data_IF_675087011711
#
_entry.id   IF_675087011711
#
_cell.length_a   1.000
_cell.length_b   1.000
_cell.length_c   1.000
_cell.angle_alpha   90.00
_cell.angle_beta   90.00
_cell.angle_gamma   90.00
#
_symmetry.space_group_name_H-M   'P 1'
#
loop_
_entity.id
_entity.type
_entity.pdbx_description
1 polymer ?
#
# COMPACT_ATOMS: atom_id res chain seq x y z
N UNK A 1 37.38 41.46 12.57
CA UNK A 1 38.00 40.53 13.01
C UNK A 1 39.39 40.91 12.42
N UNK A 2 40.58 41.18 13.20
CA UNK A 2 41.67 41.38 12.27
C UNK A 2 42.12 40.25 11.72
N UNK A 3 43.14 40.11 10.33
CA UNK A 3 43.85 38.98 9.99
C UNK A 3 45.21 39.18 10.81
N UNK A 4 45.35 37.85 10.31
CA UNK A 4 46.49 37.01 11.31
C UNK A 4 47.79 37.67 10.49
N UNK A 5 48.82 38.06 11.02
CA UNK A 5 50.11 39.10 10.37
C UNK A 5 50.35 38.43 9.33
N UNK A 6 50.69 39.08 8.09
CA UNK A 6 51.07 38.88 6.84
C UNK A 6 50.30 37.64 5.74
N UNK A 7 49.27 38.13 6.48
CA UNK A 7 48.28 37.31 5.46
C UNK A 7 47.58 38.23 4.47
N UNK A 8 47.46 38.35 3.08
CA UNK A 8 46.93 38.79 1.70
C UNK A 8 46.21 38.41 1.49
N UNK A 9 45.29 39.27 0.21
CA UNK A 9 44.10 38.54 -0.01
C UNK A 9 44.39 37.57 -0.98
N UNK A 10 45.68 37.70 -1.71
CA UNK A 10 46.17 36.70 -2.83
C UNK A 10 46.38 35.51 -1.78
N UNK A 11 46.53 35.20 -0.79
CA UNK A 11 47.27 33.81 -0.39
C UNK A 11 45.48 33.04 0.11
N UNK A 12 44.87 34.09 0.56
CA UNK A 12 43.40 33.88 1.05
C UNK A 12 42.41 33.09 -0.57
N UNK A 13 43.06 33.93 -1.68
CA UNK A 13 42.29 32.92 -2.87
C UNK A 13 42.94 32.08 -3.18
N UNK A 14 44.25 32.21 -3.32
CA UNK A 14 45.34 30.72 -3.59
C UNK A 14 44.59 29.42 -2.60
N UNK A 15 44.62 29.74 -1.06
CA UNK A 15 43.76 28.68 -0.60
C UNK A 15 42.56 28.03 -0.84
N UNK A 16 41.65 29.08 -1.44
CA UNK A 16 40.12 28.56 -1.76
C UNK A 16 40.33 28.04 -3.04
N UNK A 17 41.17 28.46 -3.79
CA UNK A 17 41.21 27.87 -5.12
C UNK A 17 41.86 26.14 -5.28
N UNK A 18 42.87 26.06 -4.28
CA UNK A 18 43.49 24.86 -4.12
C UNK A 18 42.46 24.18 -3.47
N UNK A 19 40.92 23.96 -2.85
CA UNK A 19 39.98 23.37 -2.60
C UNK A 19 40.09 22.96 -1.09
N UNK A 20 40.43 23.85 0.09
CA UNK A 20 40.78 23.42 0.84
C UNK A 20 39.58 24.29 1.58
N UNK A 21 38.79 23.16 2.74
CA UNK A 21 37.73 23.85 3.83
C UNK A 21 37.28 25.36 4.10
N UNK A 22 36.00 26.32 4.42
CA UNK A 22 36.12 27.16 5.11
C UNK A 22 36.98 26.70 6.24
N UNK A 23 36.76 25.93 7.14
CA UNK A 23 37.09 25.68 8.12
C UNK A 23 38.94 25.87 8.64
N UNK A 24 39.41 25.23 7.79
CA UNK A 24 41.01 25.21 7.76
C UNK A 24 40.95 26.63 7.64
N UNK A 25 40.47 27.43 6.09
CA UNK A 25 40.83 28.69 5.67
C UNK A 25 40.65 29.78 7.10
N UNK A 26 40.03 29.33 7.77
CA UNK A 26 39.30 30.29 8.93
C UNK A 26 40.65 29.88 10.05
N UNK A 27 41.01 28.72 10.10
CA UNK A 27 42.23 28.42 11.44
C UNK A 27 43.39 29.33 10.73
N UNK A 28 43.88 29.30 9.49
CA UNK A 28 44.97 29.20 8.87
C UNK A 28 45.14 31.05 9.37
N UNK A 29 44.02 31.53 8.59
CA UNK A 29 43.37 33.21 8.53
C UNK A 29 43.54 33.82 9.72
N UNK A 30 42.71 33.17 10.43
CA UNK A 30 42.22 34.07 11.65
C UNK A 30 40.76 34.67 11.42
N UNK A 31 40.56 34.73 9.78
CA UNK A 31 39.15 35.49 9.72
C UNK A 31 37.98 34.68 9.63
N UNK A 32 36.86 34.85 9.73
CA UNK A 32 35.53 34.33 9.48
C UNK A 32 35.25 34.22 8.42
N UNK A 33 33.92 33.21 7.87
CA UNK A 33 33.76 32.63 6.77
C UNK A 33 33.23 33.96 6.08
N UNK A 34 32.21 35.10 6.62
CA UNK A 34 32.01 36.07 6.44
C UNK A 34 32.66 36.66 5.77
N UNK A 35 33.95 37.14 6.36
CA UNK A 35 35.17 37.59 5.95
C UNK A 35 36.08 36.94 4.95
N UNK A 36 35.82 35.88 4.72
CA UNK A 36 36.50 35.06 3.72
C UNK A 36 35.69 35.15 2.56
N UNK A 37 34.65 35.18 2.47
CA UNK A 37 33.56 35.41 1.53
C UNK A 37 33.33 36.94 1.02
N UNK A 38 33.64 38.06 1.75
CA UNK A 38 34.03 39.13 1.21
C UNK A 38 35.47 39.56 0.40
N UNK A 39 36.23 38.97 0.65
CA UNK A 39 37.17 38.99 0.09
C UNK A 39 37.01 38.64 -1.20
N UNK A 40 37.07 37.13 -1.18
CA UNK A 40 36.68 36.74 -2.46
C UNK A 40 35.99 37.02 -3.53
N UNK A 41 34.65 37.42 -3.11
CA UNK A 41 33.63 38.69 -3.45
C UNK A 41 34.20 40.13 -4.23
N UNK A 42 35.12 40.54 -3.41
CA UNK A 42 35.98 42.07 -3.29
C UNK A 42 36.80 42.00 -4.78
N UNK A 43 37.36 39.93 -4.68
CA UNK A 43 38.69 40.06 -6.00
C UNK A 43 38.16 39.12 -7.37
N UNK A 44 36.14 38.75 -7.25
CA UNK A 44 35.64 38.55 -8.41
C UNK A 44 35.98 37.19 -8.54
N UNK A 45 36.79 36.45 -7.70
CA UNK A 45 36.21 34.81 -7.98
C UNK A 45 34.93 34.64 -7.92
N UNK A 46 35.02 33.27 -9.10
CA UNK A 46 33.56 32.65 -8.90
C UNK A 46 33.74 31.61 -8.02
N UNK A 47 32.33 31.87 -6.72
CA UNK A 47 32.38 31.18 -5.36
C UNK A 47 31.83 29.04 -6.27
N UNK A 48 32.53 28.47 -6.06
CA UNK A 48 32.21 26.92 -5.89
C UNK A 48 30.56 26.51 -5.39
N UNK A 49 30.43 27.31 -4.45
CA UNK A 49 29.21 26.78 -3.63
C UNK A 49 28.39 28.20 -4.45
N UNK A 50 27.45 27.98 -4.82
CA UNK A 50 25.76 28.73 -4.73
C UNK A 50 25.74 29.65 -4.39
N UNK A 51 25.74 31.02 -3.89
CA UNK A 51 25.42 32.22 -2.99
C UNK A 51 24.28 31.27 -1.41
N UNK A 52 23.59 30.96 -2.32
CA UNK A 52 22.36 30.22 -1.90
C UNK A 52 21.70 28.46 -1.30
N UNK A 53 23.42 27.96 -1.72
CA UNK A 53 23.53 26.65 -1.54
C UNK A 53 23.21 26.30 0.22
N UNK A 54 22.02 26.38 0.69
CA UNK A 54 21.62 25.92 2.11
C UNK A 54 22.69 24.54 2.58
N UNK A 55 22.66 24.03 3.65
CA UNK A 55 23.62 22.67 4.11
C UNK A 55 22.84 21.64 2.81
N UNK A 56 23.64 20.86 2.75
CA UNK A 56 24.01 19.80 1.82
C UNK A 56 22.98 18.93 2.44
N UNK A 57 21.27 18.76 1.55
CA UNK A 57 20.78 17.34 1.97
C UNK A 57 20.92 15.90 2.49
N UNK A 58 20.72 15.68 3.59
CA UNK A 58 21.63 14.68 4.69
C UNK A 58 20.88 13.64 4.09
N UNK A 59 19.34 13.72 3.68
CA UNK A 59 18.90 12.53 2.90
C UNK A 59 18.77 12.35 1.50
N UNK A 60 18.88 11.01 0.52
CA UNK A 60 18.99 11.16 -0.70
C UNK A 60 17.06 11.13 -1.11
N UNK A 61 17.31 11.66 -2.59
CA UNK A 61 15.95 11.32 -3.39
C UNK A 61 16.24 11.62 -4.77
N UNK A 62 15.38 11.24 -5.79
CA UNK A 62 15.93 11.16 -7.28
C UNK A 62 14.98 12.59 -7.13
N UNK A 63 15.57 13.49 -7.37
CA UNK A 63 14.80 15.00 -7.66
C UNK A 63 14.37 14.89 -9.13
N UNK A 64 14.19 14.02 -10.09
CA UNK A 64 13.85 13.66 -11.38
C UNK A 64 12.62 13.03 -11.54
N UNK A 65 12.29 12.49 -9.99
CA UNK A 65 11.18 11.60 -10.27
C UNK A 65 9.85 12.33 -10.85
N UNK A 66 9.20 13.78 -11.03
CA UNK A 66 8.46 13.95 -11.78
C UNK A 66 8.57 14.78 -12.19
N UNK A 67 9.44 14.80 -13.57
CA UNK A 67 9.37 14.46 -14.39
C UNK A 67 9.88 14.43 -16.20
N UNK A 68 9.40 12.93 -15.34
CA UNK A 68 9.04 11.92 -16.89
C UNK A 68 8.58 11.05 -16.14
N UNK A 69 7.29 10.66 -17.05
CA UNK A 69 5.87 9.75 -17.05
C UNK A 69 6.53 8.24 -16.84
N UNK A 70 5.97 7.98 -15.74
CA UNK A 70 6.06 6.31 -15.74
C UNK A 70 4.91 5.73 -14.72
N UNK A 71 4.43 4.36 -14.75
CA UNK A 71 3.31 4.30 -13.81
C UNK A 71 3.35 4.14 -12.63
N UNK A 72 5.05 4.08 -12.59
CA UNK A 72 5.54 4.02 -10.70
C UNK A 72 4.75 5.76 -10.53
N UNK A 73 5.51 6.82 -11.11
CA UNK A 73 5.56 8.13 -10.97
C UNK A 73 3.97 8.57 -10.87
N UNK A 74 2.99 7.96 -11.97
CA UNK A 74 1.53 8.16 -12.15
C UNK A 74 0.85 7.87 -10.79
N UNK A 75 1.20 6.91 -10.13
CA UNK A 75 0.77 5.47 -8.59
C UNK A 75 1.17 6.78 -7.87
N UNK A 76 2.37 7.23 -7.58
CA UNK A 76 3.01 8.25 -6.38
C UNK A 76 2.26 9.28 -6.56
N UNK A 77 1.68 10.11 -7.59
CA UNK A 77 0.76 11.41 -8.10
C UNK A 77 -0.12 11.20 -7.34
N UNK A 78 -0.72 10.10 -7.83
CA UNK A 78 -2.18 9.74 -7.38
C UNK A 78 -2.09 9.70 -5.71
N UNK A 79 -1.40 9.28 -5.59
CA UNK A 79 -1.50 8.80 -3.97
C UNK A 79 -1.00 10.60 -3.37
N UNK A 80 -0.38 10.96 -3.75
CA UNK A 80 0.39 12.09 -3.39
C UNK A 80 -0.88 13.47 -3.44
N UNK A 81 -1.73 13.77 -4.35
CA UNK A 81 -2.85 14.00 -4.78
C UNK A 81 -3.87 14.19 -3.77
N UNK A 82 -4.13 12.95 -2.82
CA UNK A 82 -5.26 12.69 -1.93
C UNK A 82 -4.21 13.24 -0.21
N UNK A 83 -3.30 12.08 -0.09
CA UNK A 83 -2.57 12.17 1.41
C UNK A 83 -1.55 12.80 1.80
N UNK A 84 -1.07 13.29 -0.10
CA UNK A 84 0.18 14.07 0.15
C UNK A 84 0.21 15.55 0.45
N UNK A 85 1.24 16.15 1.62
CA UNK A 85 0.97 17.71 1.78
C UNK A 85 2.36 18.00 1.29
N UNK A 86 2.31 19.49 0.89
CA UNK A 86 3.34 20.19 0.44
C UNK A 86 3.17 21.48 1.59
N UNK A 87 4.66 21.29 2.08
CA UNK A 87 5.12 22.04 3.18
C UNK A 87 4.55 23.79 3.02
N UNK A 88 4.46 24.75 3.46
CA UNK A 88 3.61 26.07 2.91
C UNK A 88 5.38 26.77 2.45
N UNK A 89 6.30 26.72 3.94
CA UNK A 89 7.47 27.51 3.94
C UNK A 89 8.29 26.86 3.94
N UNK A 90 8.57 25.61 4.07
CA UNK A 90 10.18 25.01 3.41
C UNK A 90 10.16 24.18 2.17
N UNK A 91 11.07 23.42 1.62
CA UNK A 91 11.13 22.62 1.06
C UNK A 91 11.12 21.21 1.16
N UNK A 92 9.87 20.81 1.64
CA UNK A 92 9.43 19.69 2.01
C UNK A 92 7.82 19.05 1.96
N UNK A 93 7.61 18.33 0.95
CA UNK A 93 6.43 17.32 0.86
C UNK A 93 6.47 16.34 2.59
N UNK A 94 5.66 15.84 2.46
CA UNK A 94 4.99 14.70 3.21
C UNK A 94 4.13 13.48 2.85
N UNK A 95 4.07 12.22 2.58
CA UNK A 95 3.25 11.32 2.48
C UNK A 95 2.50 10.68 3.80
N UNK A 96 1.28 11.33 4.03
CA UNK A 96 0.66 10.59 5.39
C UNK A 96 -0.17 9.23 4.93
N UNK A 97 0.41 8.48 5.14
CA UNK A 97 -0.12 6.84 4.99
C UNK A 97 -0.62 5.64 6.71
N UNK A 98 -1.31 5.01 6.70
CA UNK A 98 -1.87 3.92 7.58
C UNK A 98 -0.99 2.96 7.10
N UNK A 99 -1.03 3.00 6.15
CA UNK A 99 -0.10 1.63 5.58
C UNK A 99 1.14 2.23 5.11
N UNK A 100 2.46 1.45 6.36
CA UNK A 100 3.65 1.57 6.09
C UNK A 100 4.79 1.18 4.90
N UNK A 101 3.89 -0.13 4.58
CA UNK A 101 4.24 -0.98 3.42
C UNK A 101 3.87 -0.01 1.80
N UNK A 102 2.68 1.28 2.13
CA UNK A 102 3.21 1.99 0.87
C UNK A 102 3.79 3.32 0.76
N UNK A 103 4.43 3.59 2.26
CA UNK A 103 5.32 4.79 1.94
C UNK A 103 6.60 3.79 1.66
N UNK A 104 6.85 2.50 1.96
CA UNK A 104 8.12 1.74 1.68
C UNK A 104 8.23 1.69 -0.23
N UNK A 105 6.98 2.00 -1.04
CA UNK A 105 7.39 1.39 -1.88
C UNK A 105 7.02 3.00 -2.54
N UNK A 106 6.64 3.96 -2.11
CA UNK A 106 6.82 5.31 -2.40
C UNK A 106 8.53 5.46 -2.71
N UNK A 107 9.34 5.60 -1.34
CA UNK A 107 10.20 5.50 -1.33
C UNK A 107 11.09 4.99 -1.93
N UNK A 108 10.51 3.65 -1.95
CA UNK A 108 11.79 2.96 -2.90
C UNK A 108 11.57 3.73 -5.16
N UNK A 109 10.21 3.83 -5.12
CA UNK A 109 9.91 4.34 -6.04
C UNK A 109 10.79 5.71 -6.85
N UNK A 110 10.81 6.51 -5.73
CA UNK A 110 11.41 8.23 -5.79
C UNK A 110 12.75 8.01 -5.37
N UNK A 111 13.39 6.59 -5.25
CA UNK A 111 14.97 6.21 -4.89
C UNK A 111 15.22 7.40 -3.36
N UNK A 112 14.41 7.14 -2.58
CA UNK A 112 14.55 8.03 -1.01
C UNK A 112 15.13 7.58 -0.07
N UNK A 113 15.63 7.97 0.37
CA UNK A 113 15.79 7.43 2.04
C UNK A 113 14.52 7.15 2.55
N UNK A 114 14.58 6.24 3.31
CA UNK A 114 12.77 6.02 4.08
C UNK A 114 13.17 6.79 5.37
N UNK A 115 12.60 8.15 5.40
CA UNK A 115 12.39 8.17 6.52
C UNK A 115 11.32 8.83 6.85
N UNK A 116 11.15 8.32 8.04
CA UNK A 116 9.33 9.08 8.29
C UNK A 116 9.99 10.49 9.85
N UNK A 117 8.81 10.77 9.97
CA UNK A 117 8.92 12.46 10.83
C UNK A 117 8.69 11.75 12.07
N UNK A 118 8.82 12.09 13.20
CA UNK A 118 8.91 11.69 14.47
C UNK A 118 7.06 12.26 14.75
N UNK A 119 7.07 10.84 15.50
CA UNK A 119 5.47 10.87 16.47
C UNK A 119 5.48 11.68 17.57
N UNK A 120 4.20 12.71 17.30
CA UNK A 120 3.77 13.56 18.36
C UNK A 120 2.40 12.98 18.75
N UNK A 121 2.26 13.65 20.30
CA UNK A 121 1.07 13.58 21.01
C UNK A 121 -0.41 13.10 20.28
N UNK A 122 -0.42 13.93 19.30
CA UNK A 122 -1.31 14.36 18.46
C UNK A 122 -1.49 13.42 16.86
N UNK A 123 -0.19 12.99 16.71
CA UNK A 123 0.25 12.66 15.57
C UNK A 123 0.34 10.93 15.50
N UNK A 124 -0.96 10.42 14.94
CA UNK A 124 -1.08 8.48 14.94
C UNK A 124 -0.59 8.12 14.01
N UNK A 125 -0.45 8.97 12.55
CA UNK A 125 -0.01 8.78 11.15
C UNK A 125 1.61 8.58 10.64
N UNK A 126 1.69 7.69 10.87
CA UNK A 126 3.28 7.44 9.74
C UNK A 126 3.18 8.58 8.55
N UNK A 127 4.60 9.49 8.22
CA UNK A 127 4.58 10.31 7.77
C UNK A 127 6.02 10.10 6.75
N UNK A 128 6.37 9.94 5.53
CA UNK A 128 7.20 9.54 4.87
C UNK A 128 8.01 11.46 4.38
N UNK A 129 8.57 11.63 5.05
CA UNK A 129 9.16 13.10 4.91
C UNK A 129 10.26 13.04 3.62
N UNK A 130 10.10 13.99 2.74
CA UNK A 130 10.53 14.05 1.20
C UNK A 130 11.32 15.79 1.44
N UNK A 131 12.83 15.72 1.66
CA UNK A 131 13.46 17.43 1.18
C UNK A 131 13.97 17.42 0.19
N UNK A 132 12.80 18.54 -1.10
CA UNK A 132 13.85 18.31 -2.12
C UNK A 132 12.76 20.29 -3.02
N UNK A 133 14.09 21.03 -3.00
CA UNK A 133 13.38 22.14 -3.76
C UNK A 133 12.60 21.68 -5.04
N UNK A 134 13.42 21.15 -5.89
CA UNK A 134 13.39 20.66 -6.81
C UNK A 134 11.88 19.82 -7.25
N UNK A 135 11.87 18.98 -6.50
CA UNK A 135 10.27 17.98 -6.27
C UNK A 135 9.13 19.14 -6.09
N UNK A 136 9.40 20.04 -4.87
CA UNK A 136 8.24 20.98 -4.52
C UNK A 136 7.61 22.07 -5.70
N UNK A 137 8.82 22.37 -6.49
CA UNK A 137 8.54 23.01 -7.71
C UNK A 137 7.90 22.42 -8.80
N UNK A 138 8.30 20.97 -9.15
CA UNK A 138 7.99 20.37 -10.10
C UNK A 138 6.45 19.88 -9.80
N UNK A 139 6.35 19.80 -8.41
CA UNK A 139 4.53 19.34 -8.50
C UNK A 139 4.05 20.83 -8.37
N UNK A 140 4.70 21.93 -8.10
CA UNK A 140 3.85 23.61 -8.27
C UNK A 140 3.44 23.75 -9.80
N UNK A 141 4.35 22.99 -10.68
CA UNK A 141 4.09 23.37 -12.06
C UNK A 141 3.23 22.03 -12.38
N UNK A 142 3.01 21.28 -11.76
CA UNK A 142 1.72 20.73 -12.20
C UNK A 142 0.59 20.77 -11.37
N UNK A 143 0.49 22.55 -10.43
CA UNK A 143 -0.33 23.10 -9.74
C UNK A 143 -0.65 22.32 -8.89
N UNK A 144 0.10 21.52 -8.22
CA UNK A 144 -0.17 21.16 -6.86
C UNK A 144 0.40 21.67 -5.92
N UNK A 145 -0.45 22.77 -5.00
CA UNK A 145 0.46 23.29 -3.88
C UNK A 145 -0.15 23.19 -2.29
N UNK A 146 0.64 24.00 -1.71
CA UNK A 146 -0.01 24.05 -0.34
C UNK A 146 -1.71 23.57 0.23
N UNK A 147 -2.28 23.24 0.85
CA UNK A 147 -3.57 23.38 0.82
C UNK A 147 -5.07 22.73 -0.19
N UNK A 148 -4.27 22.31 -1.28
CA UNK A 148 -5.05 21.72 -2.29
C UNK A 148 -6.19 21.39 -2.62
N UNK A 149 -6.66 20.66 -1.19
CA UNK A 149 -8.12 19.52 -1.52
C UNK A 149 -9.25 20.56 -1.82
N UNK A 150 -9.08 21.43 -1.72
CA UNK A 150 -10.71 22.40 -2.08
C UNK A 150 -10.36 23.01 -3.60
N UNK A 151 -9.58 23.23 -4.15
CA UNK A 151 -9.43 23.52 -5.31
C UNK A 151 -8.36 22.87 -6.43
N UNK A 152 -7.72 21.96 -6.04
CA UNK A 152 -7.42 21.08 -6.76
C UNK A 152 -7.53 20.66 -8.29
N UNK A 153 -6.86 21.40 -8.89
CA UNK A 153 -7.27 21.16 -10.82
C UNK A 153 -6.65 19.25 -10.95
N UNK A 154 -7.43 18.89 -11.77
CA UNK A 154 -6.98 17.47 -12.35
C UNK A 154 -5.21 17.40 -13.42
N UNK A 155 -4.66 17.24 -12.53
CA UNK A 155 -3.12 17.25 -13.51
C UNK A 155 -3.39 16.89 -15.07
N UNK A 156 -2.44 17.42 -15.73
CA UNK A 156 -2.79 16.73 -17.12
C UNK A 156 -1.21 15.33 -17.40
N UNK A 157 -2.17 14.20 -17.76
CA UNK A 157 -1.54 12.87 -17.68
C UNK A 157 -1.53 12.34 -18.77
N UNK A 158 -0.90 11.86 -19.22
CA UNK A 158 -0.74 11.13 -20.96
C UNK A 158 -1.96 9.68 -20.49
N UNK A 159 -2.63 9.71 -21.53
CA UNK A 159 -3.80 8.82 -21.56
C UNK A 159 -3.21 7.47 -21.14
N UNK A 160 -1.92 6.90 -21.53
CA UNK A 160 -1.21 5.11 -20.72
C UNK A 160 -1.22 5.17 -19.80
N UNK A 161 -1.14 6.40 -18.35
CA UNK A 161 -0.75 6.63 -17.15
C UNK A 161 -1.86 7.25 -16.54
N UNK A 162 -2.72 7.12 -17.24
CA UNK A 162 -3.97 7.63 -16.48
C UNK A 162 -4.59 6.42 -15.51
N UNK A 163 -4.63 5.05 -16.12
CA UNK A 163 -5.21 3.70 -15.03
C UNK A 163 -4.63 4.19 -13.63
N UNK A 164 -2.67 3.84 -13.83
CA UNK A 164 -1.89 4.02 -12.61
C UNK A 164 -2.10 4.97 -11.83
N UNK A 165 -2.55 6.45 -12.34
CA UNK A 165 -2.94 7.64 -11.67
C UNK A 165 -4.10 7.26 -10.77
N UNK A 166 -5.23 6.85 -11.50
CA UNK A 166 -6.33 6.60 -11.09
C UNK A 166 -6.55 5.46 -10.00
N UNK A 167 -5.52 4.69 -10.03
CA UNK A 167 -5.52 3.73 -8.80
C UNK A 167 -4.83 4.16 -7.62
N UNK A 168 -3.71 5.44 -7.89
CA UNK A 168 -3.17 6.03 -6.88
C UNK A 168 -4.21 6.91 -6.02
N UNK A 169 -5.09 7.58 -6.86
CA UNK A 169 -6.04 8.36 -6.28
C UNK A 169 -7.09 7.90 -5.44
N UNK A 170 -7.80 6.45 -5.93
CA UNK A 170 -8.81 5.21 -5.34
C UNK A 170 -7.65 4.80 -4.21
N UNK A 171 -6.49 4.56 -4.53
CA UNK A 171 -5.65 3.76 -3.00
C UNK A 171 -5.66 5.13 -2.02
N UNK A 172 -5.76 5.94 -2.18
CA UNK A 172 -5.78 7.31 -0.85
C UNK A 172 -6.90 7.45 -0.58
N UNK A 173 -7.93 8.49 -1.19
CA UNK A 173 -8.86 9.04 -1.13
C UNK A 173 -10.22 8.22 -1.31
N UNK A 174 -9.70 6.49 -1.64
CA UNK A 174 -10.86 6.24 -2.32
C UNK A 174 -11.74 5.13 -1.78
N UNK A 175 -12.99 4.51 -1.42
CA UNK A 175 -13.40 3.26 -1.05
C UNK A 175 -14.29 2.22 -1.84
N UNK A 176 -13.96 1.19 -1.61
CA UNK A 176 -14.38 -0.11 -2.22
C UNK A 176 -15.22 -0.91 -1.37
N UNK A 177 -16.54 -1.63 -1.16
CA UNK A 177 -17.54 -1.98 -0.73
C UNK A 177 -16.80 -3.22 -0.25
N UNK A 178 -16.69 -3.92 0.27
CA UNK A 178 -16.26 -5.62 0.90
C UNK A 178 -16.98 -6.06 -0.11
N UNK A 179 -18.07 -6.15 -0.25
CA UNK A 179 -19.00 -7.00 -1.32
C UNK A 179 -18.91 -6.44 -2.59
N UNK A 180 -18.05 -6.21 -3.03
CA UNK A 180 -16.98 -5.47 -4.30
C UNK A 180 -18.33 -5.27 -5.31
N UNK A 181 -19.62 -4.33 -5.00
CA UNK A 181 -20.84 -3.90 -5.32
C UNK A 181 -20.42 -2.59 -5.80
N UNK A 182 -19.89 -1.78 -5.02
CA UNK A 182 -19.87 -0.08 -5.15
C UNK A 182 -18.41 0.27 -4.67
N UNK A 183 -17.86 1.25 -5.80
CA UNK A 183 -16.88 1.89 -4.76
C UNK A 183 -17.12 3.85 -5.06
N UNK A 184 -16.54 4.34 -4.15
CA UNK A 184 -16.53 5.96 -4.29
C UNK A 184 -15.17 6.26 -4.09
N UNK A 185 -14.71 7.53 -4.98
CA UNK A 185 -13.51 8.73 -4.54
C UNK A 185 -14.20 9.42 -4.13
N UNK A 186 -13.67 10.24 -2.83
CA UNK A 186 -14.49 11.58 -2.15
C UNK A 186 -12.88 12.34 -2.52
N UNK A 187 -13.44 13.40 -2.76
CA UNK A 187 -12.88 14.89 -3.48
C UNK A 187 -13.39 15.83 -2.84
N UNK A 188 -12.90 17.35 -2.01
CA UNK A 188 -13.26 18.46 -1.58
C UNK A 188 -13.67 19.42 -3.01
N UNK A 189 -13.02 18.94 -4.19
CA UNK A 189 -12.71 19.81 -5.45
C UNK A 189 -13.88 19.27 -6.32
N UNK A 190 -14.95 20.30 -6.61
CA UNK A 190 -15.76 19.87 -7.61
C UNK A 190 -14.82 19.84 -9.27
N UNK A 191 -13.98 20.43 -9.24
CA UNK A 191 -13.38 20.58 -10.74
C UNK A 191 -12.45 18.88 -10.47
N UNK A 192 -11.99 18.73 -9.59
CA UNK A 192 -11.43 17.41 -9.94
C UNK A 192 -12.54 15.94 -9.91
N UNK A 193 -13.34 16.27 -8.88
CA UNK A 193 -14.41 15.27 -8.77
C UNK A 193 -15.26 15.12 -10.50
N UNK A 194 -15.67 16.32 -11.15
CA UNK A 194 -15.92 16.49 -12.32
C UNK A 194 -15.08 15.56 -13.56
N UNK A 195 -13.96 16.01 -13.70
CA UNK A 195 -13.03 15.27 -14.40
C UNK A 195 -12.83 14.18 -14.35
N UNK A 196 -12.72 13.76 -12.90
CA UNK A 196 -12.59 12.14 -12.78
C UNK A 196 -14.04 11.11 -13.04
N UNK A 197 -14.92 12.25 -12.93
CA UNK A 197 -16.59 11.61 -13.23
C UNK A 197 -16.55 11.17 -15.10
N UNK A 198 -15.83 12.03 -16.00
CA UNK A 198 -15.79 12.14 -17.05
C UNK A 198 -14.96 11.02 -17.37
N UNK A 199 -13.65 10.86 -17.16
CA UNK A 199 -12.58 9.59 -17.50
C UNK A 199 -13.31 8.27 -17.44
N UNK A 200 -14.12 8.24 -16.09
CA UNK A 200 -15.17 7.03 -16.00
C UNK A 200 -15.91 6.75 -16.87
N UNK A 201 -16.49 7.67 -17.08
CA UNK A 201 -17.87 7.89 -18.22
C UNK A 201 -16.76 7.70 -19.52
N UNK A 202 -15.99 7.97 -20.08
CA UNK A 202 -15.17 7.91 -21.48
C UNK A 202 -14.60 6.05 -21.65
N UNK A 203 -14.09 5.85 -20.26
CA UNK A 203 -13.60 4.25 -20.06
C UNK A 203 -15.22 3.11 -20.09
N UNK A 204 -16.59 4.21 -20.22
CA UNK A 204 -17.60 3.47 -20.65
C UNK A 204 -18.22 2.69 -19.12
N UNK A 205 -17.73 3.52 -17.92
CA UNK A 205 -18.62 2.86 -16.72
C UNK A 205 -19.22 3.74 -16.40
N UNK A 206 -20.33 3.02 -16.03
CA UNK A 206 -21.76 3.54 -15.34
C UNK A 206 -21.38 4.43 -14.01
N UNK A 207 -21.07 5.64 -13.93
CA UNK A 207 -20.97 6.32 -12.95
C UNK A 207 -21.95 7.74 -12.66
N UNK A 208 -21.27 8.24 -11.44
CA UNK A 208 -22.37 9.42 -11.01
C UNK A 208 -21.79 10.45 -9.78
N UNK A 209 -21.88 11.62 -9.65
CA UNK A 209 -21.79 11.60 -8.14
C UNK A 209 -22.43 12.43 -7.48
N UNK A 210 -22.26 12.32 -6.27
CA UNK A 210 -23.35 12.33 -5.03
C UNK A 210 -22.41 13.50 -4.06
N UNK A 211 -23.53 15.11 -3.58
CA UNK A 211 -22.82 15.69 -3.70
C UNK A 211 -23.55 15.54 -2.04
N UNK A 212 -22.95 15.89 -0.76
CA UNK A 212 -23.23 15.58 0.89
C UNK A 212 -22.26 16.96 1.42
N UNK A 213 -22.55 17.28 2.30
CA UNK A 213 -22.51 18.27 3.28
C UNK A 213 -21.82 17.95 4.60
N UNK A 214 -20.63 18.07 4.66
CA UNK A 214 -19.80 17.30 5.90
C UNK A 214 -20.00 18.23 7.17
N UNK A 215 -19.80 17.58 8.28
CA UNK A 215 -20.03 18.33 9.42
C UNK A 215 -20.05 19.69 9.90
N UNK A 216 -18.80 19.88 8.89
CA UNK A 216 -17.93 21.01 9.40
C UNK A 216 -18.38 22.20 8.36
N UNK A 217 -19.74 21.77 7.89
CA UNK A 217 -20.39 22.90 6.71
C UNK A 217 -19.18 22.65 5.11
N UNK A 218 -18.60 22.10 4.61
CA UNK A 218 -17.99 22.22 3.82
C UNK A 218 -18.99 20.94 2.81
N UNK A 219 -18.74 21.54 1.14
CA UNK A 219 -19.73 20.61 0.33
C UNK A 219 -18.61 19.53 0.00
N UNK A 220 -18.64 18.18 -0.12
CA UNK A 220 -17.92 16.63 0.00
C UNK A 220 -18.80 16.25 -1.80
N UNK A 221 -17.62 15.88 -2.68
CA UNK A 221 -18.32 15.22 -4.10
C UNK A 221 -17.42 13.61 -3.72
N UNK A 222 -18.38 12.55 -4.16
CA UNK A 222 -18.04 11.59 -3.94
C UNK A 222 -18.71 11.05 -5.68
N UNK A 223 -17.28 10.67 -6.27
CA UNK A 223 -17.48 9.90 -7.70
C UNK A 223 -18.23 8.65 -7.48
N UNK A 224 -19.23 8.21 -7.72
CA UNK A 224 -19.60 6.48 -7.34
C UNK A 224 -19.55 5.78 -8.61
N UNK A 225 -19.11 4.58 -8.89
CA UNK A 225 -19.42 3.20 -9.64
C UNK A 225 -20.28 2.39 -9.05
N UNK A 226 -21.28 1.99 -9.40
CA UNK A 226 -21.88 0.87 -9.17
C UNK A 226 -21.87 -0.61 -9.94
N UNK A 227 -22.13 -1.74 -9.30
CA UNK A 227 -22.52 -2.76 -10.01
C UNK A 227 -21.24 -3.64 -10.22
N UNK A 228 -21.19 -4.85 -9.86
CA UNK A 228 -20.28 -5.85 -9.99
C UNK A 228 -19.38 -5.61 -11.30
N UNK A 229 -20.14 -5.24 -12.41
CA UNK A 229 -19.59 -5.53 -13.84
C UNK A 229 -18.88 -4.40 -13.77
N UNK A 230 -19.10 -3.24 -13.97
CA UNK A 230 -18.26 -1.81 -13.72
C UNK A 230 -17.25 -2.00 -12.70
N UNK A 231 -17.34 -2.80 -11.81
CA UNK A 231 -16.10 -2.81 -10.82
C UNK A 231 -14.93 -3.82 -11.37
N UNK A 232 -15.69 -5.12 -11.95
CA UNK A 232 -14.40 -5.44 -12.69
C UNK A 232 -13.80 -4.83 -14.00
N UNK A 233 -14.31 -4.40 -14.12
CA UNK A 233 -14.13 -3.29 -15.99
C UNK A 233 -13.06 -2.57 -15.35
N UNK A 234 -13.49 -1.76 -14.48
CA UNK A 234 -12.35 -0.86 -14.03
C UNK A 234 -11.21 -1.27 -12.95
N UNK A 235 -11.28 -2.35 -12.44
CA UNK A 235 -10.25 -3.50 -12.40
C UNK A 235 -9.29 -3.46 -13.32
N UNK A 236 -10.11 -4.14 -14.00
CA UNK A 236 -8.78 -4.81 -15.68
C UNK A 236 -8.57 -3.01 -15.85
N UNK A 237 -8.69 -2.11 -16.02
CA UNK A 237 -8.28 -0.96 -16.14
C UNK A 237 -6.62 -0.72 -15.52
N UNK A 238 -7.33 -0.01 -14.40
CA UNK A 238 -6.49 0.31 -13.51
C UNK A 238 -5.35 -0.85 -12.72
N UNK A 239 -5.54 -1.80 -13.03
CA UNK A 239 -4.47 -2.84 -11.93
C UNK A 239 -3.78 -3.66 -13.68
N UNK A 240 -4.19 -2.80 -14.68
CA UNK A 240 -3.13 -3.43 -16.38
C UNK A 240 -1.78 -3.56 -16.16
N UNK A 241 -1.41 -2.11 -15.34
CA UNK A 241 0.15 -2.35 -15.45
C UNK A 241 0.08 -2.12 -13.83
N UNK A 242 -0.16 -2.71 -12.60
CA UNK A 242 0.15 -2.37 -11.33
C UNK A 242 1.10 -3.27 -11.45
N UNK A 243 2.45 -2.86 -10.59
CA UNK A 243 3.65 -4.09 -9.87
C UNK A 243 3.15 -5.05 -8.75
N UNK A 244 3.53 -5.55 -7.83
CA UNK A 244 2.85 -6.42 -7.21
C UNK A 244 2.91 -6.08 -5.71
N UNK A 245 3.04 -4.38 -5.49
CA UNK A 245 3.07 -3.86 -4.09
C UNK A 245 2.96 -2.26 -4.04
N UNK A 246 2.39 -1.97 -5.68
CA UNK A 246 1.75 -0.46 -5.83
C UNK A 246 0.45 -0.30 -6.15
N UNK A 247 -0.37 -0.88 -4.93
CA UNK A 247 -1.78 -0.71 -4.66
C UNK A 247 -2.32 -0.80 -2.89
N UNK A 248 -3.73 -0.49 -2.75
CA UNK A 248 -4.12 -1.35 -1.26
C UNK A 248 -4.38 -2.42 -1.87
N UNK A 249 -3.69 -3.47 -1.15
CA UNK A 249 -4.02 -4.87 -1.18
C UNK A 249 -5.72 -5.54 -1.05
N UNK A 250 -6.43 -4.66 0.00
CA UNK A 250 -7.86 -5.09 0.31
C UNK A 250 -8.83 -4.08 -0.70
N UNK A 251 -8.15 -3.03 -1.31
CA UNK A 251 -9.38 -2.62 -2.77
C UNK A 251 -8.86 -3.40 -4.17
N UNK A 252 -7.84 -3.95 -4.52
CA UNK A 252 -7.73 -4.97 -5.12
C UNK A 252 -8.86 -6.16 -5.03
N UNK A 253 -8.26 -6.69 -4.06
CA UNK A 253 -8.95 -7.99 -3.52
C UNK A 253 -10.84 -7.17 -3.94
N UNK A 254 -11.27 -6.64 -3.30
CA UNK A 254 -12.64 -6.14 -3.13
C UNK A 254 -13.16 -5.67 -4.63
N UNK A 255 -12.31 -5.23 -5.29
CA UNK A 255 -12.44 -4.67 -6.94
C UNK A 255 -12.82 -6.24 -7.63
N UNK A 256 -12.12 -6.85 -7.51
CA UNK A 256 -11.79 -7.99 -8.56
C UNK A 256 -12.46 -9.55 -8.18
N UNK A 257 -13.29 -9.65 -6.73
CA UNK A 257 -13.86 -10.55 -6.34
C UNK A 257 -14.35 -11.34 -6.87
N UNK A 258 -15.11 -10.27 -7.92
CA UNK A 258 -16.66 -11.04 -8.84
C UNK A 258 -16.30 -11.12 -9.79
N UNK A 259 -14.33 -10.54 -10.59
CA UNK A 259 -14.06 -11.67 -11.61
C UNK A 259 -14.22 -12.36 -11.88
N UNK A 260 -13.80 -13.23 -13.24
CA UNK A 260 -13.42 -15.39 -13.56
C UNK A 260 -12.25 -15.09 -12.49
N UNK A 261 -11.48 -14.12 -12.62
CA UNK A 261 -10.01 -14.36 -12.05
C UNK A 261 -9.58 -13.51 -10.85
N UNK A 262 -10.16 -13.37 -10.10
CA UNK A 262 -9.65 -12.56 -8.73
C UNK A 262 -8.60 -12.64 -7.55
N UNK A 263 -7.74 -11.69 -7.68
CA UNK A 263 -7.01 -11.28 -6.99
C UNK A 263 -6.81 -12.17 -5.69
N UNK A 264 -5.71 -12.86 -5.39
CA UNK A 264 -5.58 -13.36 -4.19
C UNK A 264 -4.61 -12.93 -3.11
N UNK A 265 -4.54 -12.17 -2.24
CA UNK A 265 -3.67 -11.91 -1.55
C UNK A 265 -2.86 -13.06 -0.69
N UNK A 266 -1.31 -13.02 -0.76
CA UNK A 266 -0.86 -13.89 0.00
C UNK A 266 -0.53 -13.09 1.51
N UNK A 267 -1.35 -13.41 2.14
CA UNK A 267 -2.14 -13.21 3.55
C UNK A 267 -1.33 -13.04 4.66
N UNK A 268 -0.03 -12.77 4.83
CA UNK A 268 1.08 -12.81 5.58
C UNK A 268 1.43 -11.58 6.31
N UNK A 269 0.68 -10.30 5.65
CA UNK A 269 1.12 -9.23 6.38
C UNK A 269 -0.33 -8.23 7.25
N UNK A 270 -0.64 -8.12 8.03
CA UNK A 270 -0.99 -7.28 8.89
C UNK A 270 -0.77 -5.97 8.89
N UNK A 271 -1.95 -4.82 8.10
CA UNK A 271 -1.59 -3.44 8.58
C UNK A 271 -3.10 -2.50 9.31
N UNK A 272 -3.20 -1.95 10.81
CA UNK A 272 -3.83 -1.70 11.04
C UNK A 272 -5.35 -1.86 11.10
N UNK A 273 -5.47 -3.22 11.84
CA UNK A 273 -6.70 -3.49 12.98
C UNK A 273 -7.86 -3.93 11.61
N UNK A 274 -7.58 -4.20 10.50
CA UNK A 274 -9.13 -4.36 10.08
C UNK A 274 -8.30 -6.14 8.47
N UNK A 275 -8.86 -7.28 9.12
CA UNK A 275 -8.48 -8.25 8.33
C UNK A 275 -10.02 -8.35 7.45
N UNK A 276 -9.95 -8.92 6.08
CA UNK A 276 -10.96 -9.56 5.28
C UNK A 276 -9.98 -10.76 4.30
N UNK A 277 -9.39 -11.75 4.11
CA UNK A 277 -9.52 -12.47 5.30
C UNK A 277 -8.35 -14.19 4.99
N UNK A 278 -8.89 -14.57 5.88
CA UNK A 278 -8.83 -15.94 6.24
C UNK A 278 -9.88 -16.70 6.82
N UNK A 279 -11.46 -16.42 6.61
CA UNK A 279 -12.37 -16.50 6.68
C UNK A 279 -12.70 -17.60 7.33
N UNK A 280 -12.55 -18.49 8.15
CA UNK A 280 -12.97 -19.45 8.76
C UNK A 280 -14.46 -20.08 8.31
N UNK A 281 -15.06 -20.49 7.56
CA UNK A 281 -16.71 -20.99 7.27
C UNK A 281 -16.87 -22.23 7.89
N UNK A 282 -17.82 -21.54 8.87
CA UNK A 282 -18.53 -23.21 9.34
C UNK A 282 -19.19 -24.36 8.36
N UNK A 283 -18.53 -25.62 8.39
CA UNK A 283 -19.30 -26.59 7.94
C UNK A 283 -19.84 -27.61 9.08
N UNK A 284 -21.01 -27.79 8.11
CA UNK A 284 -21.97 -29.02 8.85
C UNK A 284 -21.80 -30.33 8.31
N UNK A 285 -21.39 -31.35 8.99
CA UNK A 285 -21.41 -32.78 8.23
C UNK A 285 -21.98 -33.69 9.01
N UNK A 286 -22.54 -34.90 8.73
CA UNK A 286 -23.28 -36.08 9.31
C UNK A 286 -21.92 -37.51 9.89
N UNK A 287 -21.65 -37.31 11.26
CA UNK A 287 -20.42 -38.38 11.27
C UNK A 287 -21.17 -39.38 11.85
N UNK A 288 -20.73 -40.80 11.81
CA UNK A 288 -20.64 -41.65 12.49
C UNK A 288 -20.40 -41.20 14.50
N UNK A 289 -21.04 -41.31 15.40
CA UNK A 289 -21.10 -41.40 16.86
C UNK A 289 -19.96 -41.83 17.17
N UNK A 290 -20.21 -42.78 16.79
CA UNK A 290 -18.58 -43.65 17.66
C UNK A 290 -17.14 -42.93 17.36
N UNK A 291 -17.30 -43.16 15.93
CA UNK A 291 -15.73 -42.46 15.71
C UNK A 291 -15.81 -40.89 15.74
N UNK A 292 -16.90 -40.05 15.96
CA UNK A 292 -16.51 -38.40 16.30
C UNK A 292 -16.84 -38.74 18.05
N UNK A 293 -16.83 -39.66 18.88
CA UNK A 293 -16.90 -39.68 20.40
C UNK A 293 -15.32 -39.87 20.05
N UNK A 294 -14.30 -41.00 19.71
CA UNK A 294 -13.37 -41.59 19.90
C UNK A 294 -12.56 -40.31 19.50
N UNK A 295 -12.78 -39.58 18.51
CA UNK A 295 -12.01 -38.20 17.95
C UNK A 295 -12.18 -36.98 18.91
N UNK A 296 -12.84 -37.21 19.28
CA UNK A 296 -13.52 -36.12 20.91
C UNK A 296 -12.50 -36.55 22.21
N UNK A 297 -12.39 -37.68 22.30
CA UNK A 297 -11.51 -38.07 23.35
C UNK A 297 -10.17 -38.09 22.72
N UNK A 298 -9.87 -38.10 22.09
CA UNK A 298 -8.53 -37.95 21.05
C UNK A 298 -7.80 -36.21 21.46
N UNK A 299 -9.09 -35.70 21.17
CA UNK A 299 -9.21 -34.03 21.38
C UNK A 299 -8.82 -33.50 22.23
N UNK A 300 -9.26 -34.18 23.75
CA UNK A 300 -8.90 -33.88 24.91
C UNK A 300 -8.19 -34.22 25.32
N UNK A 301 -7.62 -35.74 24.80
CA UNK A 301 -6.21 -36.09 25.59
C UNK A 301 -4.98 -35.06 24.99
N UNK A 302 -4.98 -35.12 23.97
CA UNK A 302 -3.93 -33.79 23.60
C UNK A 302 -4.14 -32.20 23.78
N UNK A 303 -5.41 -31.83 24.15
CA UNK A 303 -5.52 -30.53 24.15
C UNK A 303 -5.44 -29.35 23.11
N UNK A 304 -6.37 -30.37 22.04
CA UNK A 304 -6.12 -29.23 21.04
C UNK A 304 -7.68 -29.17 20.75
N UNK A 305 -8.27 -28.84 19.38
CA UNK A 305 -9.21 -28.41 18.55
C UNK A 305 -8.95 -30.15 17.70
N UNK A 306 -10.80 -30.30 17.76
CA UNK A 306 -10.90 -31.41 16.56
C UNK A 306 -10.20 -30.86 14.79
N UNK A 307 -10.51 -29.59 14.80
CA UNK A 307 -10.06 -29.37 13.91
C UNK A 307 -8.92 -29.12 13.47
N UNK A 308 -8.22 -29.05 14.27
CA UNK A 308 -6.52 -28.97 14.16
C UNK A 308 -5.92 -30.40 14.34
N UNK A 309 -6.57 -31.32 14.82
CA UNK A 309 -6.25 -33.13 14.45
C UNK A 309 -6.56 -33.36 13.24
N UNK A 310 -7.76 -33.06 12.69
CA UNK A 310 -8.20 -33.40 11.50
C UNK A 310 -7.63 -32.62 9.92
N UNK A 311 -7.19 -31.67 10.24
CA UNK A 311 -7.19 -31.05 9.02
C UNK A 311 -5.49 -31.32 8.27
N UNK A 312 -4.94 -31.90 9.05
CA UNK A 312 -3.09 -32.58 8.72
C UNK A 312 -3.77 -34.00 7.59
N UNK A 313 -4.35 -35.00 8.33
CA UNK A 313 -4.99 -35.84 7.36
C UNK A 313 -6.17 -35.68 6.27
N UNK A 314 -6.74 -34.77 6.74
CA UNK A 314 -7.49 -34.28 5.35
C UNK A 314 -6.56 -33.71 4.37
N UNK A 315 -5.66 -32.64 4.66
CA UNK A 315 -4.51 -32.69 3.69
C UNK A 315 -3.83 -33.46 3.09
N UNK A 316 -3.45 -34.89 3.75
CA UNK A 316 -2.70 -35.66 3.24
C UNK A 316 -4.10 -36.94 2.16
N UNK A 317 -5.22 -36.71 2.31
CA UNK A 317 -6.11 -37.12 1.71
C UNK A 317 -5.65 -36.26 -0.09
N UNK A 318 -6.14 -35.31 0.40
CA UNK A 318 -6.34 -34.21 -0.28
C UNK A 318 -5.34 -34.37 -1.55
N UNK A 319 -3.91 -34.55 -1.11
CA UNK A 319 -2.39 -34.96 -1.85
C UNK A 319 -2.10 -35.95 -2.54
N UNK A 320 -2.89 -37.05 -1.75
CA UNK A 320 -2.45 -38.83 -2.15
C UNK A 320 -3.74 -38.66 -3.33
N UNK A 321 -4.57 -38.26 -3.33
CA UNK A 321 -5.96 -37.60 -4.46
C UNK A 321 -6.57 -39.71 -4.08
N UNK A 322 -6.07 -40.39 -3.16
CA UNK A 322 -6.80 -41.92 -3.11
C UNK A 322 -8.26 -41.58 -1.75
N UNK A 323 -9.31 -41.40 -2.67
CA UNK A 323 -10.69 -41.29 -1.64
C UNK A 323 -11.15 -42.56 -2.13
N UNK A 324 -12.18 -43.22 -1.24
CA UNK A 324 -12.96 -44.21 -1.06
C UNK A 324 -14.06 -43.98 -0.12
N UNK A 325 -15.39 -44.13 -1.08
CA UNK A 325 -16.67 -43.96 -0.37
C UNK A 325 -16.92 -45.26 0.71
N UNK A 326 -17.60 -44.35 1.34
CA UNK A 326 -17.63 -45.03 2.81
C UNK A 326 -18.63 -45.58 3.48
N UNK A 327 -19.24 -47.00 3.81
CA UNK A 327 -20.30 -47.29 3.91
C UNK A 327 -21.24 -47.13 4.87
N UNK A 328 -22.12 -46.27 4.50
CA UNK A 328 -23.23 -45.60 5.47
C UNK A 328 -23.86 -46.22 6.60
N UNK A 329 -23.03 -46.10 7.50
CA UNK A 329 -23.94 -46.42 9.09
C UNK A 329 -24.92 -45.92 9.51
N UNK A 330 -26.01 -46.31 10.23
CA UNK A 330 -27.37 -45.86 10.31
C UNK A 330 -27.14 -44.70 11.64
N UNK A 331 -26.10 -44.98 12.29
CA UNK A 331 -25.96 -44.13 13.41
C UNK A 331 -25.21 -42.70 13.21
N UNK A 332 -25.40 -41.75 12.53
CA UNK A 332 -25.02 -40.57 11.96
C UNK A 332 -25.42 -39.21 12.70
N UNK A 333 -24.62 -38.91 13.61
CA UNK A 333 -24.94 -37.27 14.22
C UNK A 333 -24.46 -36.24 13.31
N UNK A 334 -24.97 -34.61 14.14
CA UNK A 334 -24.78 -33.35 12.91
C UNK A 334 -23.30 -33.29 13.89
N UNK A 335 -22.18 -32.78 13.47
CA UNK A 335 -20.97 -31.98 13.34
C UNK A 335 -20.08 -30.79 12.66
N UNK A 336 -20.42 -29.87 13.73
CA UNK A 336 -19.83 -28.69 13.06
C UNK A 336 -18.97 -28.11 13.31
N UNK A 337 -17.98 -27.41 12.50
CA UNK A 337 -16.39 -27.32 12.46
C UNK A 337 -16.09 -26.47 11.67
N UNK A 338 -14.96 -25.64 11.99
CA UNK A 338 -14.01 -24.76 10.92
C UNK A 338 -13.23 -24.61 10.48
N UNK A 339 -12.88 -24.56 8.95
CA UNK A 339 -11.47 -24.26 8.58
C UNK A 339 -11.37 -23.23 7.27
N UNK A 340 -10.08 -23.38 6.92
CA UNK A 340 -10.22 -21.97 5.98
C UNK A 340 -10.66 -22.17 4.87
N UNK A 341 -11.57 -21.30 4.16
CA UNK A 341 -12.72 -21.13 2.48
C UNK A 341 -11.70 -21.98 1.30
N UNK A 342 -10.70 -21.54 1.21
CA UNK A 342 -9.86 -22.15 0.42
C UNK A 342 -9.80 -23.56 0.51
N UNK A 343 -9.58 -24.16 1.55
CA UNK A 343 -9.41 -25.36 2.28
C UNK A 343 -10.58 -26.28 1.80
N UNK A 344 -11.95 -25.42 2.28
CA UNK A 344 -13.28 -26.22 1.97
C UNK A 344 -13.52 -26.23 0.33
N UNK A 345 -12.86 -25.24 -0.30
CA UNK A 345 -13.37 -25.35 -1.90
C UNK A 345 -12.58 -26.41 -2.42
N UNK A 346 -11.42 -26.39 -1.60
CA UNK A 346 -10.23 -27.59 -2.57
C UNK A 346 -11.27 -29.16 -1.91
N UNK A 347 -11.33 -28.97 -0.79
CA UNK A 347 -12.32 -30.07 -0.41
C UNK A 347 -13.37 -30.26 -1.14
N UNK A 348 -14.42 -29.46 -1.71
CA UNK A 348 -15.58 -29.62 -2.48
C UNK A 348 -15.05 -30.08 -3.77
N UNK A 349 -14.09 -29.71 -4.53
CA UNK A 349 -13.55 -30.04 -5.61
C UNK A 349 -13.20 -31.23 -6.05
N UNK A 350 -12.05 -32.04 -4.86
CA UNK A 350 -11.75 -33.30 -4.97
C UNK A 350 -13.24 -33.88 -4.79
N UNK A 351 -14.16 -33.89 -3.29
CA UNK A 351 -15.09 -34.16 -3.13
C UNK A 351 -16.29 -34.68 -4.78
N UNK A 352 -16.11 -33.35 -5.70
CA UNK A 352 -16.48 -33.32 -7.13
C UNK A 352 -16.33 -34.61 -7.76
N UNK A 353 -14.85 -34.30 -8.10
CA UNK A 353 -13.83 -35.26 -8.98
C UNK A 353 -14.46 -36.69 -8.25
N UNK A 354 -14.09 -37.60 -7.49
CA UNK A 354 -14.38 -38.45 -6.76
C UNK A 354 -15.61 -39.15 -6.39
N UNK A 355 -16.87 -38.27 -6.64
CA UNK A 355 -18.05 -38.82 -6.87
C UNK A 355 -18.48 -39.08 -5.56
N UNK A 356 -17.85 -38.69 -4.58
CA UNK A 356 -18.68 -38.46 -2.98
C UNK A 356 -18.55 -37.31 -2.55
N UNK A 357 -18.97 -37.57 -1.15
CA UNK A 357 -19.48 -36.30 -0.32
C UNK A 357 -18.59 -35.85 0.74
N UNK A 358 -18.83 -34.48 0.86
CA UNK A 358 -18.16 -34.02 2.23
C UNK A 358 -17.63 -34.59 3.22
N UNK A 359 -19.25 -34.96 3.96
CA UNK A 359 -19.25 -36.43 4.93
C UNK A 359 -18.20 -37.14 5.19
N UNK A 360 -17.85 -38.19 3.86
CA UNK A 360 -17.32 -38.84 3.49
C UNK A 360 -15.84 -38.75 3.77
N UNK A 361 -15.06 -37.64 2.86
CA UNK A 361 -13.98 -37.28 3.32
C UNK A 361 -13.20 -37.00 5.13
N UNK A 362 -14.65 -36.32 5.20
CA UNK A 362 -14.76 -35.81 6.86
C UNK A 362 -14.38 -37.25 7.64
N UNK A 363 -15.27 -37.86 7.29
CA UNK A 363 -15.59 -39.49 8.26
C UNK A 363 -13.95 -40.17 7.71
N UNK A 364 -13.39 -40.21 6.54
CA UNK A 364 -12.03 -40.70 6.42
C UNK A 364 -11.42 -40.41 7.09
N UNK A 365 -10.79 -39.01 7.52
CA UNK A 365 -9.71 -38.05 7.73
C UNK A 365 -9.52 -38.33 9.50
N UNK A 366 -11.33 -38.51 9.46
CA UNK A 366 -11.14 -39.46 11.27
C UNK A 366 -10.69 -40.73 11.36
N UNK A 367 -11.63 -41.55 10.45
CA UNK A 367 -10.48 -42.83 10.88
C UNK A 367 -9.28 -42.75 10.56
N UNK A 368 -8.32 -42.65 9.51
CA UNK A 368 -7.02 -42.31 8.98
C UNK A 368 -6.50 -41.68 10.58
N UNK A 369 -6.75 -40.91 11.16
CA UNK A 369 -6.27 -40.39 12.60
C UNK A 369 -6.64 -41.30 13.53
N UNK A 370 -7.94 -41.95 13.67
CA UNK A 370 -8.03 -43.28 14.82
C UNK A 370 -7.07 -44.32 14.42
N UNK A 371 -6.89 -45.22 13.54
CA UNK A 371 -6.17 -46.05 13.05
C UNK A 371 -4.83 -45.96 12.89
N UNK A 372 -4.07 -44.54 12.90
CA UNK A 372 -2.67 -44.18 12.77
C UNK A 372 -2.16 -44.65 14.53
N UNK A 373 -3.02 -44.16 15.57
CA UNK A 373 -2.84 -44.60 17.06
C UNK A 373 -2.93 -45.90 16.88
N UNK A 374 -3.92 -46.67 16.73
CA UNK A 374 -3.75 -48.13 16.82
C UNK A 374 -2.48 -48.99 16.42
N UNK A 375 -1.49 -48.50 15.75
CA UNK A 375 -0.44 -48.89 14.82
C UNK A 375 0.72 -48.73 15.43
N UNK A 376 0.79 -47.82 16.44
CA UNK A 376 2.37 -46.85 16.83
C UNK A 376 2.23 -47.21 17.99
#
# INVERSE_FOLDING_TARGET
MPRKKGITDEFIIQLYNSGKPYKEIMVLTGLSDRAIYNVLKKNHVTLKHKQYGGQPRKHKVNENFFKVWSHEMAWVLGLFVTDGTVNRSHHTIYFAQKDERILRVIARYMEADFVLAPFGKTRNVPLLVINSKEIKQDLTFMGITSNKSLTLPFPKIPEEYLPSFIRGVLDGDGYVDPKGYMMNITSASKKFASALLMIFQSWGLKSYIKEQVSKNGNVIFRVCINGKNDLIKLSKIIYQNANDEDFHIYKRVYLTQHSNEPYIADVTRMFNGKFIHKAKQEIKCRINKGILMEVKNLAKENQQYINHLIQPEIQKILESDQIVKLKKSKHRIEFRTTFEGEFIEEMKRIARKHKVSMNDIMEMSMVNLIQRRGSG
#
